data_IF_329338669987
#
_entry.id   IF_329338669987
#
_cell.length_a   1.000
_cell.length_b   1.000
_cell.length_c   1.000
_cell.angle_alpha   90.00
_cell.angle_beta   90.00
_cell.angle_gamma   90.00
#
_symmetry.space_group_name_H-M   'P 1'
#
loop_
_entity.id
_entity.type
_entity.pdbx_description
1 polymer ?
#
# COMPACT_ATOMS: atom_id res chain seq x y z
N UNK A 1 -8.89 10.95 4.18
CA UNK A 1 -7.57 11.77 3.61
C UNK A 1 -6.59 10.25 3.77
N UNK A 2 -6.01 9.48 2.78
CA UNK A 2 -5.15 8.81 2.40
C UNK A 2 -3.91 8.97 3.19
N UNK A 3 -3.33 7.54 4.15
CA UNK A 3 -2.36 7.97 4.51
C UNK A 3 -1.56 7.58 3.45
N UNK A 4 0.53 7.96 3.58
CA UNK A 4 1.67 8.20 2.78
C UNK A 4 1.52 6.57 3.09
N UNK A 5 2.24 5.80 1.19
CA UNK A 5 2.45 4.49 1.52
C UNK A 5 4.01 4.39 2.35
N UNK A 6 3.73 2.83 2.59
CA UNK A 6 4.66 2.46 3.83
C UNK A 6 5.31 1.67 2.62
N UNK A 7 6.54 1.90 2.29
CA UNK A 7 7.46 1.36 1.31
C UNK A 7 9.02 1.00 2.03
N UNK A 8 9.11 -0.72 1.83
CA UNK A 8 9.87 -1.51 2.17
C UNK A 8 11.27 -1.25 0.71
N UNK A 9 12.56 -1.84 1.01
CA UNK A 9 13.52 -1.49 0.18
C UNK A 9 14.13 -2.91 -0.16
N UNK A 10 13.82 -4.03 -0.75
CA UNK A 10 14.51 -5.43 -1.19
C UNK A 10 15.54 -6.09 -0.63
N UNK A 11 15.60 -6.68 -0.19
CA UNK A 11 16.99 -6.96 0.68
C UNK A 11 18.21 -7.11 0.03
N UNK A 12 18.63 -7.47 -1.46
CA UNK A 12 19.14 -7.83 -1.81
C UNK A 12 19.37 -6.42 -3.11
N UNK A 13 17.97 -5.43 -3.39
CA UNK A 13 18.18 -5.32 -4.87
C UNK A 13 17.66 -3.46 -3.80
N UNK A 14 18.51 -3.32 -2.90
CA UNK A 14 18.24 -2.17 -1.96
C UNK A 14 17.91 -0.55 -2.63
N UNK A 15 18.64 -0.47 -3.39
CA UNK A 15 19.22 0.25 -4.58
C UNK A 15 18.34 0.70 -5.71
N UNK A 16 17.76 -0.20 -5.90
CA UNK A 16 17.15 -0.90 -7.61
C UNK A 16 15.54 -1.05 -7.25
N UNK A 17 15.10 -1.69 -6.20
CA UNK A 17 14.00 -2.15 -6.03
C UNK A 17 13.48 -1.91 -4.98
N UNK A 18 12.06 -1.23 -4.82
CA UNK A 18 11.02 -0.95 -3.54
C UNK A 18 9.46 -1.61 -3.70
N UNK A 19 8.95 -1.87 -2.53
CA UNK A 19 7.49 -2.62 -2.74
C UNK A 19 7.32 -1.59 -1.96
N UNK A 20 6.08 -1.04 -2.16
CA UNK A 20 5.40 0.43 -1.56
C UNK A 20 4.18 -0.75 -1.00
N UNK A 21 3.39 -0.63 -0.06
CA UNK A 21 2.26 -1.06 0.44
C UNK A 21 1.27 0.50 0.43
N UNK A 22 0.24 0.74 0.23
CA UNK A 22 -1.08 1.77 0.03
C UNK A 22 -2.13 1.19 0.18
N UNK A 23 -2.64 1.66 1.12
CA UNK A 23 -3.99 2.30 1.70
C UNK A 23 -4.66 3.18 1.71
N UNK A 24 -6.17 2.50 0.71
CA UNK A 24 -6.63 3.56 -0.68
C UNK A 24 -8.35 3.62 0.36
N UNK A 25 -9.02 4.40 0.29
CA UNK A 25 -10.25 4.34 0.29
C UNK A 25 -10.93 4.40 2.30
N UNK A 26 -10.00 5.31 3.23
CA UNK A 26 -10.21 4.52 4.02
C UNK A 26 -11.42 5.56 4.82
N UNK A 27 -11.94 4.86 5.20
CA UNK A 27 -13.25 5.24 5.94
C UNK A 27 -14.02 4.77 7.60
N UNK A 28 -13.39 6.01 8.20
CA UNK A 28 -13.81 5.36 9.69
C UNK A 28 -15.02 5.91 9.70
N UNK A 29 -16.17 4.68 9.91
CA UNK A 29 -17.38 4.46 11.09
C UNK A 29 -17.12 4.32 12.38
N UNK A 30 -18.09 4.47 12.98
CA UNK A 30 -18.11 4.57 14.59
C UNK A 30 -17.94 3.25 15.11
N UNK A 31 -17.88 2.27 14.15
CA UNK A 31 -17.18 0.88 14.38
C UNK A 31 -16.42 0.05 13.59
N UNK A 32 -16.55 0.51 12.54
CA UNK A 32 -15.63 -0.31 11.74
C UNK A 32 -14.79 0.87 10.56
N UNK A 33 -13.54 0.41 10.60
CA UNK A 33 -12.76 0.99 9.27
C UNK A 33 -12.41 0.10 7.58
N UNK A 34 -13.21 0.47 7.23
CA UNK A 34 -13.41 0.15 6.00
C UNK A 34 -11.75 0.83 5.10
N UNK A 35 -11.27 0.02 4.13
CA UNK A 35 -10.33 0.16 3.67
C UNK A 35 -9.82 -0.58 2.07
N UNK A 36 -8.96 -0.10 1.57
CA UNK A 36 -8.74 -1.00 0.91
C UNK A 36 -6.95 -1.23 0.34
N UNK A 37 -6.58 -2.19 0.00
CA UNK A 37 -4.93 -2.39 0.18
C UNK A 37 -4.46 -2.64 -1.08
N UNK A 38 -3.24 -1.81 -2.04
CA UNK A 38 -2.41 -1.73 -3.19
C UNK A 38 -1.53 -2.01 -2.72
N UNK A 39 -0.43 -2.85 -3.54
CA UNK A 39 1.08 -2.80 -3.81
C UNK A 39 1.60 -2.19 -4.66
N UNK A 40 2.62 -1.48 -4.70
CA UNK A 40 3.26 -0.98 -5.94
C UNK A 40 4.94 -1.82 -5.98
N UNK A 41 5.03 -1.66 -7.27
CA UNK A 41 6.67 -1.80 -6.95
C UNK A 41 6.98 -1.14 -7.55
N UNK A 42 8.10 -0.35 -7.64
CA UNK A 42 9.56 0.60 -7.92
C UNK A 42 10.40 -0.06 -8.47
N UNK A 43 11.31 0.43 -9.42
CA UNK A 43 12.44 -0.56 -9.93
C UNK A 43 13.38 0.83 -10.37
N UNK A 44 14.81 1.18 -9.89
CA UNK A 44 15.10 2.32 -10.19
C UNK A 44 14.36 3.45 -9.75
N UNK A 45 13.60 4.05 -8.92
CA UNK A 45 12.98 4.76 -8.65
C UNK A 45 11.69 4.58 -9.22
N UNK A 46 11.47 4.00 -10.70
CA UNK A 46 10.47 4.16 -11.50
C UNK A 46 9.43 2.97 -11.14
N UNK A 47 7.94 3.65 -10.94
CA UNK A 47 6.62 2.94 -11.26
C UNK A 47 6.74 1.70 -11.89
N UNK A 48 6.66 0.41 -11.39
CA UNK A 48 6.35 -0.46 -12.60
C UNK A 48 5.72 -1.52 -12.36
N UNK A 49 4.63 -1.50 -11.71
CA UNK A 49 3.65 -2.69 -11.45
C UNK A 49 2.52 -2.18 -10.54
N UNK A 50 1.31 -1.98 -10.33
CA UNK A 50 0.56 -1.77 -9.21
C UNK A 50 -0.32 -3.35 -8.98
N UNK A 51 -1.14 -3.81 -8.22
CA UNK A 51 -1.29 -5.16 -7.39
C UNK A 51 -2.19 -4.20 -6.44
N UNK A 52 -3.73 -4.71 -6.62
CA UNK A 52 -5.15 -4.34 -5.90
C UNK A 52 -5.32 -5.49 -5.23
N UNK A 53 -4.62 -5.54 -4.04
CA UNK A 53 -5.04 -6.71 -2.90
C UNK A 53 -6.35 -6.69 -2.52
N UNK A 54 -7.19 -5.74 -3.25
CA UNK A 54 -8.43 -5.82 -2.51
C UNK A 54 -8.96 -4.74 -1.68
N UNK A 55 -9.90 -5.21 -0.92
CA UNK A 55 -11.03 -4.10 0.25
C UNK A 55 -10.90 -5.21 1.50
N UNK A 56 -10.84 -4.52 2.47
CA UNK A 56 -11.33 -4.92 3.62
C UNK A 56 -12.18 -3.84 4.94
N UNK A 57 -12.68 -4.46 5.66
CA UNK A 57 -13.61 -3.91 6.81
C UNK A 57 -13.33 -4.37 8.18
N UNK A 58 -13.13 -3.65 9.08
CA UNK A 58 -11.96 -4.29 10.33
C UNK A 58 -13.20 -3.50 11.09
N UNK A 59 -13.81 -4.52 12.62
CA UNK A 59 -14.38 -3.88 13.62
C UNK A 59 -13.53 -3.00 14.75
N UNK A 60 -13.59 -1.87 14.96
CA UNK A 60 -12.93 -1.10 15.47
C UNK A 60 -13.23 -0.82 17.10
#
# INVERSE_FOLDING_TARGET
>A
RNPPPYCLSLPFLKEYASICLRLRNLKFRKRNLDGCLELDAELYHVHVATIHLGCFTIPT
#
